data_IF_783164467565
#
_entry.id   IF_783164467565
#
_cell.length_a   1.000
_cell.length_b   1.000
_cell.length_c   1.000
_cell.angle_alpha   90.00
_cell.angle_beta   90.00
_cell.angle_gamma   90.00
#
_symmetry.space_group_name_H-M   'P 1'
#
loop_
_entity.id
_entity.type
_entity.pdbx_description
1 polymer ?
#
# COMPACT_ATOMS: atom_id res chain seq x y z
N UNK A 1 -53.60 21.40 -25.97
CA UNK A 1 -52.26 21.15 -25.91
C UNK A 1 -51.84 19.51 -25.81
N UNK A 2 -51.05 19.06 -26.72
CA UNK A 2 -50.56 17.97 -26.18
C UNK A 2 -50.34 17.30 -25.61
N UNK A 3 -50.74 16.09 -24.23
CA UNK A 3 -50.45 15.71 -23.05
C UNK A 3 -49.39 14.48 -23.45
N UNK A 4 -49.39 14.04 -25.00
CA UNK A 4 -48.17 13.59 -25.35
C UNK A 4 -46.53 13.93 -25.60
N UNK A 5 -47.18 15.07 -25.49
CA UNK A 5 -45.66 16.06 -25.78
C UNK A 5 -44.79 16.01 -24.22
N UNK A 6 -45.91 16.42 -23.73
CA UNK A 6 -45.25 16.37 -22.09
C UNK A 6 -44.93 15.16 -21.50
N UNK A 7 -45.45 13.99 -21.75
CA UNK A 7 -45.22 12.54 -21.56
C UNK A 7 -43.90 12.29 -22.21
N UNK A 8 -43.60 13.01 -23.56
CA UNK A 8 -42.30 12.61 -24.09
C UNK A 8 -41.24 13.16 -23.51
N UNK A 9 -41.28 14.15 -22.73
CA UNK A 9 -40.57 15.06 -22.36
C UNK A 9 -39.94 14.25 -21.09
N UNK A 10 -41.19 13.76 -20.18
CA UNK A 10 -40.57 13.49 -18.95
C UNK A 10 -39.84 11.94 -19.38
N UNK A 11 -40.16 11.32 -20.24
CA UNK A 11 -39.48 10.01 -20.52
C UNK A 11 -37.95 10.49 -21.30
N UNK A 12 -37.78 11.33 -21.45
CA UNK A 12 -36.52 11.93 -22.44
C UNK A 12 -35.62 12.53 -20.85
N UNK A 13 -36.20 12.54 -19.86
CA UNK A 13 -35.35 13.35 -18.38
C UNK A 13 -34.66 11.65 -17.80
N UNK A 14 -35.54 11.01 -17.88
CA UNK A 14 -34.89 9.74 -16.84
C UNK A 14 -33.96 8.92 -17.52
N UNK A 15 -33.29 8.86 -18.75
CA UNK A 15 -32.20 8.71 -19.17
C UNK A 15 -31.04 9.37 -18.95
N UNK A 16 -31.49 10.73 -19.37
CA UNK A 16 -30.50 11.92 -18.92
C UNK A 16 -29.97 12.16 -18.10
N UNK A 17 -30.83 11.88 -16.63
CA UNK A 17 -30.80 12.30 -15.14
C UNK A 17 -29.63 10.82 -15.02
N UNK A 18 -30.27 9.60 -15.37
CA UNK A 18 -29.54 8.49 -14.98
C UNK A 18 -27.54 8.61 -15.60
N UNK A 19 -27.49 9.32 -16.96
CA UNK A 19 -26.20 9.62 -17.42
C UNK A 19 -25.19 10.65 -16.89
N UNK A 20 -25.64 11.27 -16.12
CA UNK A 20 -25.54 12.53 -15.21
C UNK A 20 -24.95 11.80 -13.40
N UNK A 21 -25.71 10.94 -13.39
CA UNK A 21 -25.93 9.97 -11.92
C UNK A 21 -24.67 9.31 -11.85
N UNK A 22 -23.94 8.92 -13.07
CA UNK A 22 -22.51 8.11 -12.52
C UNK A 22 -21.22 9.13 -12.19
N UNK A 23 -21.18 9.21 -10.70
CA UNK A 23 -20.37 9.60 -10.60
C UNK A 23 -19.13 8.50 -10.47
N UNK A 24 -18.22 8.83 -11.07
CA UNK A 24 -16.66 8.79 -11.21
C UNK A 24 -16.26 8.49 -9.64
N UNK A 25 -15.94 7.15 -9.81
CA UNK A 25 -14.49 7.43 -8.35
C UNK A 25 -13.10 7.48 -9.11
N UNK A 26 -12.84 9.00 -8.99
CA UNK A 26 -11.45 8.80 -9.60
C UNK A 26 -11.12 8.82 -8.20
N UNK A 27 -10.09 8.00 -8.21
CA UNK A 27 -9.15 7.40 -7.33
C UNK A 27 -8.04 8.38 -8.05
N UNK A 28 -7.23 9.16 -7.24
CA UNK A 28 -6.25 9.85 -6.81
C UNK A 28 -4.81 9.38 -7.18
N UNK A 29 -4.47 8.60 -7.60
CA UNK A 29 -2.57 8.19 -7.35
C UNK A 29 -2.09 9.27 -6.57
N UNK A 30 -1.87 10.11 -5.54
CA UNK A 30 -0.87 10.88 -4.92
C UNK A 30 0.38 10.44 -5.11
N UNK A 31 1.06 10.19 -5.87
CA UNK A 31 2.78 10.31 -5.81
C UNK A 31 2.76 11.74 -5.16
N UNK A 32 2.83 11.64 -3.97
CA UNK A 32 3.67 12.36 -2.98
C UNK A 32 5.31 12.18 -3.17
N UNK A 33 5.71 13.00 -4.09
CA UNK A 33 6.82 13.60 -4.31
C UNK A 33 7.10 14.84 -3.40
N UNK A 34 8.35 14.69 -2.66
CA UNK A 34 8.37 16.01 -1.39
C UNK A 34 9.12 17.18 -2.44
N UNK A 35 8.23 17.78 -2.59
CA UNK A 35 8.49 19.42 -3.45
C UNK A 35 8.29 20.42 -2.04
N UNK A 36 8.98 20.68 -1.51
CA UNK A 36 9.14 22.15 -0.81
C UNK A 36 8.03 22.83 -0.30
N UNK A 37 7.85 22.53 1.25
CA UNK A 37 7.38 23.84 1.77
C UNK A 37 5.78 24.50 1.98
N UNK A 38 4.84 24.31 2.60
CA UNK A 38 3.47 24.80 3.03
C UNK A 38 2.53 23.69 3.50
N UNK A 39 1.94 24.74 4.32
CA UNK A 39 1.29 23.39 5.64
C UNK A 39 0.03 23.36 4.82
N UNK A 40 -0.19 22.04 5.23
CA UNK A 40 -2.11 21.62 4.88
C UNK A 40 -2.25 20.15 5.77
N UNK A 41 -2.54 20.01 7.03
CA UNK A 41 -2.69 18.27 7.29
C UNK A 41 -3.84 18.10 6.44
N UNK A 42 -3.51 17.24 5.53
CA UNK A 42 -4.31 16.13 4.40
C UNK A 42 -4.27 15.14 4.91
N UNK A 43 -6.15 15.18 5.09
CA UNK A 43 -6.47 13.57 5.96
C UNK A 43 -5.69 12.55 4.67
N UNK A 44 -4.68 11.81 5.56
CA UNK A 44 -3.93 11.70 4.23
C UNK A 44 -4.20 9.93 4.56
N UNK A 45 -4.97 9.21 3.07
CA UNK A 45 -6.05 8.09 2.67
C UNK A 45 -5.15 7.01 3.97
N UNK A 46 -5.43 6.17 4.84
CA UNK A 46 -4.76 5.36 5.28
C UNK A 46 -4.46 4.36 4.78
N UNK A 47 -3.02 4.47 5.16
CA UNK A 47 -1.90 3.34 4.29
C UNK A 47 -2.02 2.96 4.83
N UNK A 48 -2.75 1.65 3.98
CA UNK A 48 -2.94 -0.09 4.57
C UNK A 48 -1.36 -0.82 4.07
N UNK A 49 -0.70 -1.06 4.86
CA UNK A 49 0.83 -1.56 4.43
C UNK A 49 0.62 -2.82 4.78
N UNK A 50 0.94 -3.52 3.70
CA UNK A 50 1.66 -5.19 3.02
C UNK A 50 2.86 -5.28 2.46
N UNK A 51 2.95 -6.60 3.07
CA UNK A 51 4.52 -6.86 2.87
C UNK A 51 3.74 -8.34 2.52
N UNK A 52 4.13 -9.07 1.33
CA UNK A 52 4.08 -10.02 0.34
C UNK A 52 5.08 -10.97 0.27
N UNK A 53 5.01 -11.82 0.77
CA UNK A 53 6.33 -12.74 1.14
C UNK A 53 5.75 -13.74 -0.18
N UNK A 54 6.73 -13.92 -1.63
CA UNK A 54 6.49 -15.05 -2.71
C UNK A 54 7.80 -15.66 -2.75
N UNK A 55 7.48 -16.90 -3.17
CA UNK A 55 9.08 -17.80 -3.72
C UNK A 55 9.92 -16.70 -4.31
N UNK A 56 9.41 -16.05 -5.08
CA UNK A 56 10.48 -14.94 -6.12
C UNK A 56 10.94 -13.85 -5.79
N UNK A 57 10.76 -13.54 -4.31
CA UNK A 57 10.79 -12.11 -3.72
C UNK A 57 9.61 -11.87 -3.07
N UNK A 58 9.96 -10.32 -2.12
CA UNK A 58 9.00 -9.59 -1.71
C UNK A 58 8.10 -8.28 -2.38
N UNK A 59 7.01 -8.40 -1.91
CA UNK A 59 6.45 -7.42 -2.39
C UNK A 59 5.88 -6.48 -1.63
N UNK A 60 6.17 -5.07 -1.61
CA UNK A 60 5.91 -3.97 -0.69
C UNK A 60 4.61 -3.20 -1.11
N UNK A 61 3.24 -3.25 -1.15
CA UNK A 61 1.72 -2.83 -1.30
C UNK A 61 1.30 -1.72 -0.23
N UNK A 62 0.64 -1.35 -0.87
CA UNK A 62 -0.64 -0.90 -0.55
C UNK A 62 -1.68 -1.19 -0.92
N UNK A 63 -2.95 -1.49 0.25
CA UNK A 63 -4.00 -2.32 -0.14
C UNK A 63 -4.51 -1.15 -1.74
N UNK A 64 -4.82 -0.27 -1.26
CA UNK A 64 -5.28 0.65 -1.82
C UNK A 64 -4.45 1.13 -3.03
N UNK A 65 -3.20 1.46 -2.78
CA UNK A 65 -2.12 1.77 -3.53
C UNK A 65 -1.82 0.87 -4.64
N UNK A 66 -1.79 -0.34 -4.00
CA UNK A 66 -0.90 -1.27 -5.17
C UNK A 66 0.87 -1.72 -4.55
N UNK A 67 1.13 -2.27 -5.38
CA UNK A 67 2.96 -2.84 -5.08
C UNK A 67 3.47 -1.28 -5.62
N UNK A 68 4.10 -1.30 -4.15
CA UNK A 68 5.20 0.24 -3.94
C UNK A 68 6.70 -0.24 -4.17
N UNK A 69 6.96 -1.30 -4.06
CA UNK A 69 8.39 -1.63 -4.37
C UNK A 69 8.43 -3.38 -4.32
N UNK A 70 8.97 -3.59 -5.12
CA UNK A 70 9.59 -5.03 -5.26
C UNK A 70 11.11 -5.22 -5.18
N UNK A 71 10.83 -6.40 -3.74
CA UNK A 71 12.76 -6.83 -3.73
C UNK A 71 12.67 -8.48 -4.03
N UNK A 72 13.53 -8.34 -4.53
CA UNK A 72 14.13 -9.95 -4.74
C UNK A 72 14.73 -11.10 -3.98
N UNK A 73 15.33 -11.76 -4.47
CA UNK A 73 15.80 -12.78 -3.65
C UNK A 73 17.30 -12.37 -3.59
N UNK A 74 18.12 -12.42 -2.48
CA UNK A 74 19.73 -12.63 -2.44
C UNK A 74 20.21 -14.09 -2.31
N UNK A 75 21.71 -13.92 -2.33
CA UNK A 75 22.17 -15.31 -1.99
C UNK A 75 22.04 -16.37 -0.28
N UNK A 76 21.32 -15.58 -0.13
CA UNK A 76 20.96 -16.70 1.35
C UNK A 76 19.42 -16.33 1.69
N UNK A 77 18.48 -15.78 0.27
CA UNK A 77 17.03 -16.20 0.79
C UNK A 77 16.86 -14.49 0.49
N UNK A 78 15.74 -13.88 0.72
CA UNK A 78 15.34 -12.51 0.22
C UNK A 78 16.29 -11.22 0.93
N UNK A 79 15.78 -10.41 0.20
CA UNK A 79 16.59 -9.15 0.12
C UNK A 79 16.18 -8.53 1.42
N UNK A 80 16.85 -9.20 2.64
CA UNK A 80 15.92 -8.07 3.66
C UNK A 80 16.75 -6.72 3.61
N UNK A 81 17.83 -6.32 3.24
CA UNK A 81 18.27 -5.25 3.51
C UNK A 81 17.72 -4.25 2.51
N UNK A 82 17.28 -4.09 0.97
CA UNK A 82 16.62 -3.92 0.33
C UNK A 82 15.00 -3.74 0.97
N UNK A 83 14.47 -4.66 1.20
CA UNK A 83 12.94 -4.50 2.60
C UNK A 83 13.10 -3.56 3.41
N UNK A 84 14.40 -3.72 4.32
CA UNK A 84 14.65 -2.82 5.31
C UNK A 84 14.36 -1.17 4.66
N UNK A 85 14.99 -0.81 3.95
CA UNK A 85 15.26 0.30 2.74
C UNK A 85 14.10 0.96 2.77
N UNK A 86 13.34 0.20 1.76
CA UNK A 86 12.14 0.34 1.19
C UNK A 86 11.09 1.05 2.45
N UNK A 87 10.93 -0.14 3.65
CA UNK A 87 10.45 0.18 5.24
C UNK A 87 10.48 1.31 5.63
N UNK A 88 12.39 1.66 5.61
CA UNK A 88 12.53 3.41 6.14
C UNK A 88 12.11 4.37 5.38
N UNK A 89 12.22 3.96 3.97
CA UNK A 89 11.26 5.47 3.24
C UNK A 89 9.63 5.49 3.04
N UNK A 90 9.39 4.12 3.80
CA UNK A 90 7.94 4.48 3.81
C UNK A 90 7.77 5.21 5.51
N UNK A 91 8.26 4.58 6.12
CA UNK A 91 8.36 5.28 7.78
C UNK A 91 8.96 6.55 7.49
N UNK A 92 8.99 7.38 7.09
CA UNK A 92 9.47 8.74 6.65
C UNK A 92 8.51 9.30 6.07
N UNK A 93 7.55 8.49 5.22
CA UNK A 93 6.31 9.67 4.63
C UNK A 93 5.12 9.39 6.24
N UNK A 94 5.42 8.15 6.40
CA UNK A 94 4.19 7.99 7.58
C UNK A 94 4.79 7.44 8.87
N UNK A 95 5.03 8.60 9.51
CA UNK A 95 6.15 8.61 10.76
C UNK A 95 4.95 7.94 11.86
N UNK A 96 3.55 8.35 11.93
CA UNK A 96 2.61 7.85 12.91
C UNK A 96 1.88 6.21 12.77
N UNK A 97 2.62 5.21 11.76
CA UNK A 97 2.04 4.18 11.17
C UNK A 97 2.64 3.38 11.83
N UNK A 98 2.04 2.58 12.47
CA UNK A 98 2.77 1.24 13.02
C UNK A 98 2.61 0.11 12.87
N UNK A 99 1.37 -0.36 11.75
CA UNK A 99 0.33 -1.42 11.28
C UNK A 99 0.98 -1.99 10.07
N UNK A 100 1.03 -3.10 9.85
CA UNK A 100 1.59 -4.37 8.82
C UNK A 100 1.16 -5.11 8.40
N UNK A 101 0.55 -5.81 7.60
CA UNK A 101 0.25 -6.73 7.49
C UNK A 101 0.94 -7.88 6.17
N UNK A 102 1.21 -8.84 6.81
CA UNK A 102 2.23 -9.81 6.44
C UNK A 102 1.64 -11.04 5.69
N UNK A 103 1.25 -10.68 4.31
CA UNK A 103 0.91 -12.00 3.39
C UNK A 103 2.15 -12.89 2.73
N UNK A 104 1.69 -14.22 2.95
CA UNK A 104 2.55 -15.76 3.04
C UNK A 104 2.23 -15.96 1.71
N UNK A 105 2.79 -16.56 0.73
CA UNK A 105 2.19 -17.02 -0.35
C UNK A 105 2.67 -18.88 0.55
N UNK A 106 2.14 -20.16 0.01
CA UNK A 106 2.43 -21.08 0.23
C UNK A 106 3.50 -21.90 0.38
N UNK A 107 3.73 -22.56 1.33
CA UNK A 107 5.21 -22.93 1.13
C UNK A 107 6.24 -22.08 1.59
N UNK A 108 6.42 -21.06 2.27
CA UNK A 108 7.16 -20.27 2.15
C UNK A 108 8.10 -20.85 3.86
N UNK A 109 9.07 -21.32 4.13
CA UNK A 109 10.25 -21.83 5.61
C UNK A 109 9.89 -20.45 6.49
N UNK A 110 9.41 -21.59 7.54
CA UNK A 110 9.26 -20.32 8.66
C UNK A 110 10.27 -19.69 9.13
N UNK A 111 11.76 -19.92 9.05
CA UNK A 111 13.22 -19.07 9.18
C UNK A 111 12.54 -17.67 8.43
N UNK A 112 12.10 -17.78 7.19
CA UNK A 112 12.16 -16.59 6.56
C UNK A 112 11.14 -16.06 6.77
N UNK A 113 9.82 -16.79 7.34
CA UNK A 113 9.08 -16.10 7.61
C UNK A 113 9.26 -14.79 8.89
N UNK A 114 10.43 -15.82 9.78
CA UNK A 114 10.80 -14.99 11.37
C UNK A 114 11.30 -13.94 10.71
N UNK A 115 12.40 -13.97 9.69
CA UNK A 115 13.50 -13.22 9.14
C UNK A 115 13.25 -11.88 8.44
N UNK A 116 11.53 -12.10 8.28
CA UNK A 116 11.06 -10.60 6.82
C UNK A 116 9.99 -10.40 8.19
N UNK A 117 9.54 -10.71 9.28
CA UNK A 117 8.93 -9.82 10.71
C UNK A 117 9.91 -9.59 11.59
N UNK A 118 11.23 -9.72 11.87
CA UNK A 118 12.02 -8.67 12.53
C UNK A 118 12.40 -7.75 11.57
N UNK A 119 12.50 -7.89 10.20
CA UNK A 119 13.22 -6.93 9.40
C UNK A 119 12.20 -5.82 9.28
N UNK A 120 10.71 -5.86 9.45
CA UNK A 120 9.53 -5.72 9.34
C UNK A 120 9.17 -4.38 10.96
N UNK A 121 9.60 -4.84 12.01
CA UNK A 121 9.45 -4.14 13.28
C UNK A 121 10.38 -3.13 13.25
N UNK A 122 11.46 -3.41 13.14
CA UNK A 122 12.73 -2.64 14.19
C UNK A 122 14.06 -2.45 12.43
N UNK A 123 14.83 -1.10 12.56
CA UNK A 123 15.68 -1.04 11.74
C UNK A 123 16.75 -0.24 12.77
N UNK A 124 18.23 -0.72 12.08
CA UNK A 124 19.55 0.37 13.14
C UNK A 124 19.70 1.36 12.09
N UNK A 125 19.79 2.63 12.50
CA UNK A 125 19.85 3.90 11.64
C UNK A 125 21.06 4.59 12.24
N UNK A 126 21.89 4.55 11.67
CA UNK A 126 23.26 5.78 12.10
C UNK A 126 22.83 6.89 12.94
N UNK A 127 22.71 7.52 13.85
CA UNK A 127 22.16 8.73 14.19
C UNK A 127 23.65 9.59 15.24
N UNK A 128 23.93 10.40 14.41
CA UNK A 128 25.99 10.88 15.19
C UNK A 128 26.90 10.20 15.34
N UNK A 129 26.59 9.32 14.62
CA UNK A 129 27.90 8.57 14.58
C UNK A 129 27.59 6.75 15.70
N UNK A 130 26.52 7.10 16.53
CA UNK A 130 26.08 5.73 17.32
C UNK A 130 24.58 5.16 16.29
N UNK A 131 25.01 3.62 16.44
CA UNK A 131 24.00 2.97 16.03
C UNK A 131 22.70 3.05 16.97
N UNK A 132 21.47 3.33 16.49
CA UNK A 132 20.34 3.28 17.33
C UNK A 132 19.25 2.49 16.39
N UNK A 133 18.92 1.88 17.49
CA UNK A 133 17.68 1.05 17.26
C UNK A 133 16.33 1.89 17.02
N UNK A 134 15.67 2.26 15.89
CA UNK A 134 14.31 2.89 15.33
C UNK A 134 13.45 1.50 15.30
N UNK A 135 11.91 2.06 15.84
CA UNK A 135 10.64 1.63 15.25
C UNK A 135 10.60 1.68 13.72
N UNK A 136 9.80 0.61 13.38
CA UNK A 136 8.91 0.69 12.00
C UNK A 136 7.93 0.27 12.00
N UNK A 137 7.44 -1.11 11.89
CA UNK A 137 5.76 -1.24 11.87
C UNK A 137 5.82 -2.60 12.58
N UNK A 138 5.70 -2.34 14.16
CA UNK A 138 5.71 -3.09 15.58
C UNK A 138 4.12 -4.25 15.24
N UNK A 139 3.49 -3.21 14.92
CA UNK A 139 2.03 -4.06 15.17
C UNK A 139 1.83 -5.09 14.01
N UNK A 140 2.50 -6.14 14.07
CA UNK A 140 2.39 -7.34 12.55
C UNK A 140 0.81 -8.25 12.95
N UNK A 141 0.42 -8.02 11.84
CA UNK A 141 -0.94 -9.15 11.12
C UNK A 141 -0.02 -10.13 9.72
N UNK A 142 -0.76 -11.14 10.18
CA UNK A 142 -0.16 -12.28 9.19
C UNK A 142 -1.66 -12.47 8.45
N UNK A 143 -1.09 -12.87 7.29
CA UNK A 143 -2.34 -13.66 6.34
C UNK A 143 -2.11 -14.44 4.93
N UNK A 144 -2.50 -14.74 4.35
CA UNK A 144 -2.87 -15.65 2.95
C UNK A 144 -2.39 -14.20 2.09
N UNK A 145 -1.56 -14.94 1.23
CA UNK A 145 -1.07 -14.04 -0.04
C UNK A 145 -2.10 -14.70 -1.26
N UNK A 146 -3.27 -13.25 -1.85
CA UNK A 146 -3.94 -13.25 -2.60
C UNK A 146 -3.13 -13.96 -4.21
N UNK A 147 -4.07 -15.35 -4.48
CA UNK A 147 -3.56 -16.51 -5.87
C UNK A 147 -3.46 -15.07 -6.95
N UNK A 148 -2.60 -14.37 -6.93
CA UNK A 148 -2.54 -13.09 -8.37
C UNK A 148 -1.30 -12.82 -8.84
N UNK A 149 -1.36 -13.19 -9.93
CA UNK A 149 -0.46 -13.02 -11.54
C UNK A 149 0.83 -13.34 -10.76
N UNK A 150 1.79 -14.38 -10.44
CA UNK A 150 2.96 -15.26 -11.00
C UNK A 150 3.16 -15.68 -12.12
N UNK A 151 3.02 -14.86 -12.91
CA UNK A 151 2.82 -14.51 -14.75
C UNK A 151 4.52 -13.94 -14.97
#
# INVERSE_FOLDING_TARGET
>A
MNVTAFMNLMVVLVPFLLIMAVFSRITILELNLPSGDGGAAEDTPELQLEVIVRKQGIEVAGRRIGTIERVGTSESGYDLQALSGALKDLKARYPDKTDVTILLEPDIPYEQVVAVMDTVRVTRVSQAGDLVTAELFPDISIGDAPEGAGG
#
